data_IF_456625277489
#
_entry.id   IF_456625277489
#
_cell.length_a   1.000
_cell.length_b   1.000
_cell.length_c   1.000
_cell.angle_alpha   90.00
_cell.angle_beta   90.00
_cell.angle_gamma   90.00
#
_symmetry.space_group_name_H-M   'P 1'
#
loop_
_entity.id
_entity.type
_entity.pdbx_description
1 polymer ?
#
# COMPACT_ATOMS: atom_id res chain seq x y z
N UNK A 1 41.52 -55.82 -46.56
CA UNK A 1 42.07 -54.65 -46.45
C UNK A 1 41.29 -53.45 -47.08
N UNK A 2 40.43 -52.52 -45.89
CA UNK A 2 39.71 -51.40 -46.26
C UNK A 2 40.33 -49.93 -47.04
N UNK A 3 39.52 -49.64 -47.58
CA UNK A 3 40.33 -47.69 -48.10
C UNK A 3 39.38 -47.37 -48.49
N UNK A 4 38.51 -46.77 -47.42
CA UNK A 4 37.37 -45.95 -48.00
C UNK A 4 37.97 -44.28 -47.72
N UNK A 5 37.94 -43.69 -48.87
CA UNK A 5 38.11 -42.10 -49.14
C UNK A 5 37.20 -41.61 -48.27
N UNK A 6 37.13 -40.82 -47.41
CA UNK A 6 36.56 -39.69 -46.35
C UNK A 6 37.10 -38.35 -46.72
N UNK A 7 36.73 -37.52 -47.92
CA UNK A 7 36.30 -36.30 -48.53
C UNK A 7 35.03 -35.63 -47.29
N UNK A 8 35.85 -34.29 -46.99
CA UNK A 8 35.24 -33.55 -46.06
C UNK A 8 33.67 -32.56 -46.29
N UNK A 9 32.91 -33.11 -46.01
CA UNK A 9 31.62 -31.71 -46.68
C UNK A 9 31.38 -31.68 -45.27
N UNK A 10 31.86 -30.29 -44.97
CA UNK A 10 31.10 -29.36 -43.58
C UNK A 10 31.66 -28.24 -43.43
N UNK A 11 32.42 -27.23 -44.72
CA UNK A 11 32.54 -25.91 -44.39
C UNK A 11 32.09 -24.82 -45.18
N UNK A 12 30.99 -25.55 -46.21
CA UNK A 12 30.41 -24.51 -46.88
C UNK A 12 28.72 -24.33 -46.13
N UNK A 13 27.87 -25.02 -45.63
CA UNK A 13 26.69 -24.96 -44.84
C UNK A 13 26.97 -23.98 -43.85
N UNK A 14 28.77 -23.93 -43.00
CA UNK A 14 28.54 -23.42 -41.27
C UNK A 14 28.73 -21.76 -42.14
N UNK A 15 29.36 -21.46 -42.60
CA UNK A 15 29.77 -19.84 -43.16
C UNK A 15 27.99 -19.13 -43.77
N UNK A 16 27.13 -20.02 -44.01
CA UNK A 16 26.00 -19.34 -44.63
C UNK A 16 24.86 -19.38 -43.48
N UNK A 17 24.98 -19.74 -42.09
CA UNK A 17 24.33 -19.74 -41.58
C UNK A 17 24.95 -18.73 -40.43
N UNK A 18 25.70 -18.32 -39.96
CA UNK A 18 26.48 -17.25 -39.23
C UNK A 18 25.95 -15.68 -40.25
N UNK A 19 26.11 -15.59 -41.41
CA UNK A 19 25.72 -13.97 -42.04
C UNK A 19 24.13 -13.86 -41.94
N UNK A 20 23.31 -14.90 -41.65
CA UNK A 20 21.56 -14.41 -41.42
C UNK A 20 21.28 -14.31 -40.62
N UNK A 21 21.79 -14.37 -39.21
CA UNK A 21 21.41 -14.35 -38.43
C UNK A 21 22.07 -12.81 -37.65
N UNK A 22 22.77 -12.05 -38.19
CA UNK A 22 23.34 -10.59 -37.92
C UNK A 22 22.44 -9.51 -38.66
N UNK A 23 21.64 -9.62 -39.33
CA UNK A 23 20.58 -8.74 -40.01
C UNK A 23 19.62 -8.17 -39.81
N UNK A 24 18.92 -9.10 -38.44
CA UNK A 24 17.41 -8.70 -37.56
C UNK A 24 17.40 -8.26 -36.54
N UNK A 25 18.27 -7.45 -35.99
CA UNK A 25 18.26 -6.45 -34.63
C UNK A 25 18.51 -5.22 -34.83
N UNK A 26 18.23 -4.53 -36.34
CA UNK A 26 17.57 -3.30 -36.32
C UNK A 26 16.16 -2.78 -36.02
N UNK A 27 16.05 -2.71 -34.95
CA UNK A 27 14.84 -1.37 -34.33
C UNK A 27 13.49 -1.68 -34.90
N UNK A 28 13.24 -2.66 -34.47
CA UNK A 28 11.03 -2.39 -34.76
C UNK A 28 10.79 -2.11 -33.09
N UNK A 29 11.40 -0.35 -33.05
CA UNK A 29 10.58 0.15 -32.05
C UNK A 29 8.88 -0.07 -31.99
N UNK A 30 8.31 -0.31 -31.18
CA UNK A 30 6.31 -0.02 -31.37
C UNK A 30 5.89 1.42 -31.53
N UNK A 31 4.84 1.24 -32.16
CA UNK A 31 4.29 2.55 -32.59
C UNK A 31 4.00 3.13 -31.19
N UNK A 32 3.60 2.79 -30.20
CA UNK A 32 3.82 3.24 -28.85
C UNK A 32 5.11 3.37 -28.43
N UNK A 33 6.22 2.69 -28.22
CA UNK A 33 7.60 3.09 -27.88
C UNK A 33 7.68 4.67 -28.72
N UNK A 34 7.75 4.42 -29.92
CA UNK A 34 7.86 6.00 -30.64
C UNK A 34 6.76 7.00 -30.39
N UNK A 35 6.06 7.05 -30.00
CA UNK A 35 4.67 8.50 -29.13
C UNK A 35 5.56 8.70 -28.23
N UNK A 36 5.48 7.57 -27.17
CA UNK A 36 6.25 7.92 -25.87
C UNK A 36 7.31 8.85 -25.73
N UNK A 37 7.99 8.34 -26.76
CA UNK A 37 10.05 8.94 -26.78
C UNK A 37 9.42 10.51 -27.55
N UNK A 38 8.73 10.68 -28.06
CA UNK A 38 8.26 11.71 -29.14
C UNK A 38 7.63 12.53 -28.13
N UNK A 39 7.02 12.37 -27.08
CA UNK A 39 6.12 12.66 -26.16
C UNK A 39 7.41 13.53 -25.13
N UNK A 40 7.78 12.46 -24.51
CA UNK A 40 9.42 12.74 -23.88
C UNK A 40 9.76 14.27 -24.48
N UNK A 41 10.14 14.09 -25.51
CA UNK A 41 11.06 15.00 -26.66
C UNK A 41 10.52 16.32 -26.19
N UNK A 42 9.11 16.29 -27.20
CA UNK A 42 8.21 17.41 -26.58
C UNK A 42 8.45 18.12 -25.43
N UNK A 43 8.16 17.67 -23.98
CA UNK A 43 8.37 18.07 -23.14
C UNK A 43 9.73 18.68 -22.84
N UNK A 44 10.33 18.16 -22.75
CA UNK A 44 11.94 18.64 -22.46
C UNK A 44 12.44 19.53 -23.56
N UNK A 45 11.42 19.44 -24.68
CA UNK A 45 11.91 21.10 -25.29
C UNK A 45 11.18 22.28 -25.06
N UNK A 46 10.22 22.22 -24.38
CA UNK A 46 9.50 23.06 -23.71
C UNK A 46 9.97 23.78 -22.25
N UNK A 47 10.43 22.72 -21.90
CA UNK A 47 11.15 23.32 -20.52
C UNK A 47 12.36 23.98 -21.06
N UNK A 48 13.42 23.87 -22.27
CA UNK A 48 14.17 24.22 -22.39
C UNK A 48 14.10 25.75 -22.96
N UNK A 49 13.01 26.23 -23.23
CA UNK A 49 12.84 27.27 -23.91
C UNK A 49 11.96 28.39 -23.26
N UNK A 50 12.05 28.42 -21.89
CA UNK A 50 11.12 29.28 -20.83
C UNK A 50 12.01 30.03 -20.43
N UNK A 51 11.72 31.09 -20.13
CA UNK A 51 12.86 32.02 -19.53
C UNK A 51 12.57 32.12 -18.30
N UNK A 52 11.48 31.52 -17.62
CA UNK A 52 11.27 31.43 -16.05
C UNK A 52 11.44 30.14 -14.98
N UNK A 53 12.91 29.45 -15.10
CA UNK A 53 12.70 28.20 -14.09
C UNK A 53 12.81 28.92 -13.06
N UNK A 54 12.03 29.03 -11.84
CA UNK A 54 11.55 29.22 -10.83
C UNK A 54 11.20 28.06 -10.45
N UNK A 55 11.36 27.05 -9.74
CA UNK A 55 10.55 25.91 -8.96
C UNK A 55 9.78 26.12 -8.08
N UNK A 56 8.34 25.98 -8.70
CA UNK A 56 7.13 26.15 -7.91
C UNK A 56 6.51 24.89 -8.19
N UNK A 57 6.06 24.86 -6.59
CA UNK A 57 5.71 23.03 -6.75
C UNK A 57 3.96 23.39 -7.38
N UNK A 58 3.80 22.28 -8.47
CA UNK A 58 3.09 22.14 -9.23
C UNK A 58 2.01 21.31 -8.42
N UNK A 59 1.01 22.44 -7.85
CA UNK A 59 -0.12 22.02 -7.63
C UNK A 59 -1.48 22.14 -8.48
N UNK A 60 -1.51 21.13 -9.19
CA UNK A 60 -2.68 20.83 -9.91
C UNK A 60 -4.21 21.74 -10.20
N UNK A 61 -4.32 22.58 -11.36
CA UNK A 61 -5.33 23.41 -11.09
C UNK A 61 -6.77 22.26 -11.27
N UNK A 62 -7.44 22.07 -10.65
CA UNK A 62 -8.37 20.99 -11.59
C UNK A 62 -10.06 21.43 -12.40
N UNK A 63 -10.53 20.90 -13.00
CA UNK A 63 -11.68 21.19 -13.94
C UNK A 63 -12.97 21.07 -13.34
N UNK A 64 -13.82 20.99 -14.04
CA UNK A 64 -14.90 20.76 -12.96
C UNK A 64 -16.04 19.42 -12.95
N UNK A 65 -14.76 18.71 -13.80
CA UNK A 65 -15.53 17.25 -13.72
C UNK A 65 -14.51 16.39 -12.61
N UNK A 66 -13.79 16.64 -11.69
CA UNK A 66 -12.95 15.99 -10.82
C UNK A 66 -13.86 15.79 -10.04
N UNK A 67 -13.06 14.65 -9.70
CA UNK A 67 -13.68 13.82 -7.87
C UNK A 67 -13.29 14.11 -6.88
N UNK A 68 -14.64 15.26 -5.64
CA UNK A 68 -14.00 15.88 -4.72
C UNK A 68 -12.90 14.84 -4.49
N UNK A 69 -12.31 15.75 -3.45
CA UNK A 69 -11.07 15.23 -2.36
C UNK A 69 -11.45 14.55 -1.30
N UNK A 70 -11.27 13.89 -0.34
CA UNK A 70 -11.34 13.30 0.70
C UNK A 70 -10.96 14.85 1.60
N UNK A 71 -11.78 15.45 2.06
CA UNK A 71 -11.17 16.88 2.93
C UNK A 71 -10.43 16.19 3.72
N UNK A 72 -9.25 16.71 4.22
CA UNK A 72 -8.52 16.79 5.10
C UNK A 72 -8.47 17.20 6.59
N UNK A 73 -9.98 17.53 6.69
CA UNK A 73 -10.41 17.71 8.22
C UNK A 73 -11.51 16.56 9.39
N UNK A 74 -10.90 15.41 8.47
CA UNK A 74 -11.00 14.06 9.57
C UNK A 74 -9.69 13.59 10.47
N UNK A 75 -9.61 14.29 11.66
CA UNK A 75 -7.88 13.60 12.06
C UNK A 75 -8.30 12.03 12.31
N UNK A 76 -7.60 11.84 11.86
CA UNK A 76 -7.05 10.35 12.22
C UNK A 76 -6.72 10.26 13.17
N UNK A 77 -7.00 9.48 14.14
CA UNK A 77 -6.46 8.86 15.77
C UNK A 77 -5.64 7.94 15.72
N UNK A 78 -4.26 8.47 15.61
CA UNK A 78 -3.48 7.03 15.20
C UNK A 78 -3.31 6.25 16.86
N UNK A 79 -3.72 7.06 18.14
CA UNK A 79 -3.76 6.92 19.43
C UNK A 79 -4.42 6.06 20.25
N UNK A 80 -5.53 5.59 19.94
CA UNK A 80 -6.13 4.49 20.28
C UNK A 80 -6.03 3.59 21.14
N UNK A 81 -5.87 3.81 22.77
CA UNK A 81 -4.85 2.71 23.24
C UNK A 81 -5.47 1.50 23.69
N UNK A 82 -6.94 1.66 23.29
CA UNK A 82 -7.75 -0.09 23.48
C UNK A 82 -7.17 -0.60 21.69
N UNK A 83 -6.39 -0.33 21.21
CA UNK A 83 -5.96 -1.07 20.02
C UNK A 83 -4.75 -1.73 20.04
N UNK A 84 -3.94 -1.84 21.11
CA UNK A 84 -2.61 -2.23 21.44
C UNK A 84 -2.32 -3.36 22.59
N UNK A 85 -2.71 -4.28 22.29
CA UNK A 85 -1.63 -5.62 22.61
C UNK A 85 -2.10 -6.84 21.87
N UNK A 86 -2.06 -6.74 20.35
CA UNK A 86 -1.90 -7.69 19.40
C UNK A 86 -0.92 -7.42 18.60
N UNK A 87 0.23 -8.09 19.61
CA UNK A 87 1.70 -8.12 18.78
C UNK A 87 1.56 -9.47 18.09
N UNK A 88 1.29 -8.59 16.62
CA UNK A 88 1.51 -9.50 15.10
C UNK A 88 0.40 -8.95 14.22
N UNK A 89 1.50 -8.24 12.78
CA UNK A 89 1.64 -7.94 11.44
C UNK A 89 0.67 -6.42 11.35
N UNK A 90 0.81 -5.37 11.08
CA UNK A 90 0.77 -4.17 10.87
C UNK A 90 -0.67 -4.27 9.85
N UNK A 91 -0.88 -5.27 9.32
CA UNK A 91 -2.18 -5.31 8.49
C UNK A 91 -3.22 -5.64 8.96
N UNK A 92 -3.01 -6.32 9.81
CA UNK A 92 -4.27 -7.58 10.66
C UNK A 92 -4.83 -6.75 11.41
N UNK A 93 -3.90 -5.71 12.10
CA UNK A 93 -4.75 -4.80 12.94
C UNK A 93 -6.34 -4.03 12.85
N UNK A 94 -6.52 -3.93 11.40
CA UNK A 94 -8.08 -3.26 10.78
C UNK A 94 -9.30 -4.62 10.66
N UNK A 95 -9.06 -5.76 11.57
CA UNK A 95 -10.15 -6.54 10.87
C UNK A 95 -11.38 -6.16 11.84
N UNK A 96 -11.87 -5.15 12.01
CA UNK A 96 -12.74 -4.97 13.46
C UNK A 96 -13.49 -4.46 12.55
N UNK A 97 -14.66 -5.32 12.06
CA UNK A 97 -15.89 -5.07 11.45
C UNK A 97 -16.80 -4.54 12.72
N UNK A 98 -16.99 -3.20 12.95
CA UNK A 98 -18.18 -2.88 13.27
C UNK A 98 -19.63 -3.66 13.57
N UNK A 99 -20.11 -4.33 14.38
CA UNK A 99 -21.54 -5.02 13.63
C UNK A 99 -22.48 -4.12 13.50
N UNK A 100 -22.90 -3.40 12.26
CA UNK A 100 -24.49 -2.79 12.44
C UNK A 100 -25.22 -3.49 13.07
N UNK A 101 -26.31 -3.09 13.58
CA UNK A 101 -27.14 -3.91 14.81
C UNK A 101 -28.33 -4.18 13.54
N UNK A 102 -27.90 -5.40 12.94
CA UNK A 102 -28.96 -5.92 12.40
C UNK A 102 -29.79 -7.34 13.18
N UNK A 103 -30.40 -6.74 14.10
CA UNK A 103 -30.65 -7.62 15.27
C UNK A 103 -31.34 -9.02 14.94
N UNK A 104 -31.46 -9.30 13.57
CA UNK A 104 -31.82 -10.51 13.16
C UNK A 104 -30.14 -11.61 12.83
N UNK A 105 -29.58 -11.48 12.59
CA UNK A 105 -27.84 -12.17 12.25
C UNK A 105 -27.06 -11.39 13.36
N UNK A 106 -27.34 -10.99 14.66
CA UNK A 106 -26.54 -10.60 15.54
C UNK A 106 -25.16 -11.66 15.40
N UNK A 107 -24.46 -11.63 16.51
CA UNK A 107 -23.53 -12.95 17.01
C UNK A 107 -24.04 -13.05 18.27
N UNK A 108 -24.43 -14.20 18.59
CA UNK A 108 -25.24 -15.42 19.24
C UNK A 108 -24.61 -14.41 20.91
N UNK A 109 -24.89 -14.43 22.21
CA UNK A 109 -24.27 -14.27 23.26
C UNK A 109 -23.71 -15.29 23.70
N UNK A 110 -24.03 -16.64 23.30
CA UNK A 110 -22.93 -17.83 24.15
C UNK A 110 -21.38 -17.67 23.11
N UNK A 111 -21.34 -17.62 21.74
CA UNK A 111 -20.26 -17.28 21.19
C UNK A 111 -19.36 -15.67 21.53
N UNK A 112 -20.36 -15.10 22.10
CA UNK A 112 -19.66 -13.86 22.75
C UNK A 112 -18.78 -14.13 23.54
N UNK A 113 -19.43 -14.80 24.93
CA UNK A 113 -18.91 -15.37 26.04
C UNK A 113 -17.39 -16.01 25.66
N UNK A 114 -17.69 -17.39 25.04
CA UNK A 114 -16.72 -17.94 24.42
C UNK A 114 -15.61 -17.43 23.98
N UNK A 115 -15.93 -16.12 23.13
CA UNK A 115 -14.63 -15.15 22.28
C UNK A 115 -13.84 -14.14 23.17
N UNK A 116 -14.86 -13.93 24.54
CA UNK A 116 -14.53 -13.44 25.48
C UNK A 116 -13.43 -13.59 26.71
N UNK A 117 -13.53 -14.73 26.68
CA UNK A 117 -12.83 -16.18 27.49
C UNK A 117 -11.46 -16.81 26.62
N UNK A 118 -11.34 -16.28 25.31
CA UNK A 118 -10.60 -16.55 24.48
C UNK A 118 -10.19 -18.00 23.98
N UNK A 119 -11.73 -18.83 24.29
CA UNK A 119 -11.47 -20.34 24.06
C UNK A 119 -12.16 -20.43 22.35
N UNK A 120 -11.54 -19.95 21.46
CA UNK A 120 -11.42 -19.60 20.30
C UNK A 120 -12.04 -21.09 19.84
N UNK A 121 -11.16 -22.02 19.91
CA UNK A 121 -11.50 -23.28 19.22
C UNK A 121 -13.14 -23.71 19.39
N UNK A 122 -13.41 -23.63 20.89
CA UNK A 122 -15.13 -24.22 21.62
C UNK A 122 -16.01 -23.02 20.61
N UNK A 123 -15.64 -21.83 20.52
CA UNK A 123 -16.25 -20.81 19.71
C UNK A 123 -16.64 -21.35 18.46
N UNK A 124 -15.70 -21.40 17.05
CA UNK A 124 -15.65 -21.89 16.15
C UNK A 124 -16.25 -22.89 16.09
N UNK A 125 -16.61 -24.50 16.94
CA UNK A 125 -17.47 -25.22 16.76
C UNK A 125 -18.91 -24.93 17.05
N UNK A 126 -19.15 -24.18 18.12
CA UNK A 126 -20.07 -23.35 18.30
C UNK A 126 -20.85 -22.81 16.88
N UNK A 127 -20.03 -21.86 16.40
CA UNK A 127 -20.31 -20.66 14.76
C UNK A 127 -20.38 -22.16 14.10
N UNK A 128 -20.17 -23.79 13.79
CA UNK A 128 -20.14 -23.96 12.79
C UNK A 128 -21.51 -24.65 12.96
N UNK A 129 -21.87 -25.13 14.34
CA UNK A 129 -23.31 -25.84 14.58
C UNK A 129 -24.53 -24.94 14.26
N UNK A 130 -24.19 -23.44 14.63
CA UNK A 130 -25.12 -22.46 14.31
C UNK A 130 -25.63 -22.20 12.75
N UNK A 131 -24.11 -22.30 12.04
CA UNK A 131 -24.12 -22.17 10.88
C UNK A 131 -25.00 -22.77 10.00
N UNK A 132 -24.70 -24.39 10.47
CA UNK A 132 -25.93 -25.54 10.16
C UNK A 132 -27.23 -25.13 10.24
N UNK A 133 -27.84 -24.11 10.77
CA UNK A 133 -29.26 -23.46 11.03
C UNK A 133 -29.44 -22.60 10.46
N UNK A 134 -28.39 -21.58 10.47
CA UNK A 134 -28.53 -20.27 9.81
C UNK A 134 -27.08 -19.88 8.54
N UNK A 135 -26.92 -20.84 7.68
CA UNK A 135 -26.37 -20.97 6.35
C UNK A 135 -25.82 -19.05 5.91
N UNK A 136 -26.67 -18.15 6.34
CA UNK A 136 -26.73 -17.30 5.34
C UNK A 136 -26.45 -16.52 6.61
N UNK A 137 -25.88 -16.70 7.55
CA UNK A 137 -25.81 -15.70 8.70
C UNK A 137 -23.76 -15.19 8.58
N UNK A 138 -23.70 -13.82 7.67
CA UNK A 138 -22.72 -13.33 7.46
C UNK A 138 -21.69 -13.03 8.91
N UNK A 139 -22.09 -12.36 9.80
CA UNK A 139 -21.58 -11.89 10.96
C UNK A 139 -21.20 -13.00 11.77
N UNK A 140 -21.73 -14.37 11.69
CA UNK A 140 -20.91 -15.32 12.02
C UNK A 140 -19.60 -15.72 11.59
N UNK A 141 -19.80 -16.13 9.85
CA UNK A 141 -18.67 -16.62 9.33
C UNK A 141 -17.19 -15.24 9.58
N UNK A 142 -18.00 -14.09 9.72
CA UNK A 142 -16.80 -13.13 10.04
C UNK A 142 -15.84 -13.30 11.29
N UNK A 143 -17.10 -13.43 12.47
CA UNK A 143 -16.66 -13.98 13.98
C UNK A 143 -15.80 -14.69 13.63
N UNK A 144 -15.94 -16.25 13.04
CA UNK A 144 -15.22 -17.47 12.45
C UNK A 144 -13.98 -16.96 12.10
N UNK A 145 -13.99 -16.23 10.83
CA UNK A 145 -12.98 -15.72 9.84
C UNK A 145 -11.82 -15.08 11.08
N UNK A 146 -12.28 -14.27 11.99
CA UNK A 146 -11.35 -13.25 13.00
C UNK A 146 -10.61 -14.22 13.90
N UNK A 147 -11.63 -15.41 14.64
CA UNK A 147 -10.72 -16.26 15.20
C UNK A 147 -9.97 -16.90 15.05
N UNK A 148 -10.05 -17.41 13.28
CA UNK A 148 -9.16 -18.60 12.64
C UNK A 148 -8.23 -17.58 12.40
N UNK A 149 -7.76 -16.66 12.02
CA UNK A 149 -6.96 -15.26 12.37
C UNK A 149 -6.02 -15.05 13.41
N UNK A 150 -6.52 -15.02 14.45
CA UNK A 150 -6.35 -14.75 15.82
C UNK A 150 -5.48 -16.33 16.15
N UNK A 151 -6.08 -17.31 15.61
CA UNK A 151 -5.58 -19.08 15.95
C UNK A 151 -4.45 -19.45 15.02
N UNK A 152 -3.73 -18.13 13.79
CA UNK A 152 -2.64 -18.25 12.83
C UNK A 152 -3.30 -19.41 11.82
N UNK A 153 -4.73 -20.00 11.49
CA UNK A 153 -5.17 -20.37 11.02
C UNK A 153 -5.66 -19.68 9.93
N UNK A 154 -4.98 -19.84 8.89
CA UNK A 154 -5.08 -18.45 7.66
C UNK A 154 -5.56 -18.84 6.30
N UNK A 155 -5.24 -20.67 6.46
CA UNK A 155 -5.72 -21.22 5.11
C UNK A 155 -7.41 -21.51 5.63
N UNK A 156 -7.61 -22.32 6.68
CA UNK A 156 -9.07 -21.31 7.30
C UNK A 156 -9.91 -20.54 6.86
N UNK A 157 -9.26 -19.38 7.41
CA UNK A 157 -9.67 -17.81 7.42
C UNK A 157 -9.64 -17.63 5.83
N UNK A 158 -8.78 -17.77 5.17
CA UNK A 158 -9.10 -17.32 3.49
C UNK A 158 -10.42 -18.17 3.09
N UNK A 159 -10.18 -19.68 3.24
CA UNK A 159 -11.79 -20.37 3.16
C UNK A 159 -13.30 -19.66 3.44
N UNK A 160 -13.05 -19.38 4.79
CA UNK A 160 -14.53 -18.45 5.53
C UNK A 160 -14.74 -17.26 4.49
N UNK A 161 -13.47 -16.58 4.36
CA UNK A 161 -13.69 -15.36 3.93
C UNK A 161 -14.26 -15.35 2.53
N UNK A 162 -13.43 -16.47 1.84
CA UNK A 162 -14.18 -16.66 0.27
C UNK A 162 -15.66 -16.86 0.15
N UNK A 163 -16.06 -18.15 1.20
CA UNK A 163 -17.52 -18.46 1.41
C UNK A 163 -18.30 -17.45 1.78
N UNK A 164 -17.94 -16.45 2.35
CA UNK A 164 -18.87 -15.32 2.22
C UNK A 164 -18.54 -14.22 1.10
N UNK A 165 -17.59 -13.96 0.58
CA UNK A 165 -17.25 -13.35 -1.36
C UNK A 165 -18.77 -14.06 -1.72
N UNK A 166 -18.62 -14.82 -1.74
CA UNK A 166 -19.67 -16.14 -2.48
C UNK A 166 -20.87 -15.78 -2.65
N UNK A 167 -21.26 -15.77 -1.24
CA UNK A 167 -22.67 -15.78 -0.97
C UNK A 167 -23.02 -13.83 -0.78
N UNK A 168 -22.53 -13.19 -0.47
CA UNK A 168 -22.19 -11.31 -0.56
C UNK A 168 -21.33 -10.79 -1.27
N UNK A 169 -20.91 -10.96 -2.79
CA UNK A 169 -20.76 -10.27 -3.22
C UNK A 169 -20.44 -8.76 -3.38
N UNK A 170 -21.13 -8.00 -2.80
CA UNK A 170 -21.20 -6.78 -2.80
C UNK A 170 -20.49 -6.00 -1.60
N UNK A 171 -20.29 -7.15 -0.84
CA UNK A 171 -19.57 -6.88 0.43
C UNK A 171 -17.97 -6.34 0.26
N UNK A 172 -17.67 -5.19 0.51
CA UNK A 172 -16.09 -4.72 0.64
C UNK A 172 -15.33 -4.88 1.59
N UNK A 173 -15.84 -6.01 3.00
CA UNK A 173 -14.50 -6.11 4.22
C UNK A 173 -14.33 -7.61 3.44
N UNK A 174 -14.80 -8.58 3.12
CA UNK A 174 -14.27 -9.87 3.14
C UNK A 174 -12.86 -9.84 1.99
N UNK A 175 -12.80 -8.82 1.22
CA UNK A 175 -11.33 -8.34 0.51
C UNK A 175 -10.62 -8.13 0.94
N UNK A 176 -11.18 -6.88 1.80
CA UNK A 176 -9.87 -6.34 2.19
C UNK A 176 -9.58 -7.23 3.54
N UNK A 177 -10.40 -8.33 3.70
CA UNK A 177 -9.91 -9.19 5.04
C UNK A 177 -8.64 -9.92 3.70
N UNK A 178 -8.89 -10.31 2.90
CA UNK A 178 -8.32 -11.25 2.13
C UNK A 178 -7.27 -10.86 1.79
N UNK A 179 -6.98 -9.51 1.27
CA UNK A 179 -5.37 -8.53 1.23
C UNK A 179 -4.57 -8.60 2.43
N UNK A 180 -5.12 -8.81 3.59
CA UNK A 180 -4.59 -9.07 4.69
C UNK A 180 -3.64 -10.15 4.84
N UNK A 181 -4.67 -11.22 4.83
CA UNK A 181 -3.96 -12.64 4.28
C UNK A 181 -2.85 -12.99 3.56
N UNK A 182 -3.29 -12.00 2.37
CA UNK A 182 -2.04 -12.08 0.91
C UNK A 182 -1.05 -11.93 1.45
N UNK A 183 -1.41 -10.18 1.70
CA UNK A 183 0.29 -9.31 2.21
C UNK A 183 0.77 -10.19 3.38
N UNK A 184 -0.21 -10.63 4.27
CA UNK A 184 0.84 -11.74 5.51
C UNK A 184 1.87 -12.59 4.96
N UNK A 185 1.23 -13.32 3.25
CA UNK A 185 1.88 -13.94 2.86
C UNK A 185 3.16 -13.80 2.11
N UNK A 186 3.04 -12.69 1.77
CA UNK A 186 4.29 -11.66 0.99
C UNK A 186 3.14 -11.72 -0.53
N UNK A 187 2.22 -12.01 -0.33
CA UNK A 187 1.22 -11.95 -2.04
C UNK A 187 1.06 -10.34 -2.43
N UNK A 188 1.78 -9.80 -2.71
CA UNK A 188 1.23 -8.47 -2.76
C UNK A 188 1.06 -8.09 -3.94
N UNK A 189 0.66 -8.76 -4.80
CA UNK A 189 -0.24 -8.53 -6.02
C UNK A 189 -1.62 -8.86 -6.17
N UNK A 190 -1.40 -10.26 -5.19
CA UNK A 190 -3.09 -10.95 -4.97
C UNK A 190 -3.73 -10.19 -4.00
N UNK A 191 -2.61 -9.18 -2.87
CA UNK A 191 -3.63 -8.42 -1.52
C UNK A 191 -4.05 -6.91 -2.39
N UNK A 192 -3.04 -6.39 -3.68
CA UNK A 192 -3.47 -5.75 -4.07
C UNK A 192 -4.57 -5.55 -5.10
N UNK A 193 -4.99 -6.50 -5.97
CA UNK A 193 -6.22 -6.94 -6.38
C UNK A 193 -7.65 -7.41 -5.61
N UNK A 194 -7.45 -7.78 -4.32
CA UNK A 194 -8.60 -7.54 -3.75
C UNK A 194 -8.71 -6.27 -2.61
N UNK A 195 -7.79 -5.77 -2.79
CA UNK A 195 -8.26 -4.09 -2.24
C UNK A 195 -8.73 -3.24 -3.38
N UNK A 196 -8.51 -3.57 -4.53
CA UNK A 196 -8.51 -2.64 -5.50
C UNK A 196 -10.47 -3.39 -5.97
N UNK A 197 -10.88 -4.55 -5.79
CA UNK A 197 -11.74 -4.75 -5.31
C UNK A 197 -13.06 -4.36 -4.81
N UNK A 198 -12.31 -4.21 -3.11
CA UNK A 198 -12.80 -3.45 -2.46
C UNK A 198 -13.36 -2.13 -2.70
N UNK A 199 -12.29 -1.63 -3.03
CA UNK A 199 -12.47 -0.06 -3.44
C UNK A 199 -13.26 0.33 -4.37
N UNK A 200 -13.53 -0.77 -5.64
CA UNK A 200 -14.54 -1.02 -6.45
C UNK A 200 -15.90 -1.09 -6.06
N UNK A 201 -16.35 -1.39 -5.05
CA UNK A 201 -17.55 -2.14 -4.58
C UNK A 201 -17.88 -0.91 -3.36
N UNK A 202 -17.00 -0.41 -2.60
CA UNK A 202 -17.18 0.78 -1.97
C UNK A 202 -15.77 2.09 -1.84
N UNK A 203 -15.98 2.73 -3.04
CA UNK A 203 -15.28 4.36 -3.37
C UNK A 203 -14.22 4.85 -1.97
N UNK A 204 -15.53 4.95 -0.76
CA UNK A 204 -15.47 5.50 0.44
C UNK A 204 -14.74 4.59 1.70
N UNK A 205 -14.16 3.75 1.43
CA UNK A 205 -13.72 2.56 2.10
C UNK A 205 -12.17 2.96 2.50
N UNK A 206 -11.74 3.87 3.93
CA UNK A 206 -10.80 4.79 3.95
C UNK A 206 -9.90 3.11 4.25
N UNK A 207 -9.95 2.47 5.02
CA UNK A 207 -8.85 1.41 5.53
C UNK A 207 -8.56 0.58 4.01
N UNK A 208 -9.56 -0.16 3.37
CA UNK A 208 -8.79 -0.47 2.17
C UNK A 208 -7.88 0.29 1.25
N UNK A 209 -8.48 2.43 0.70
CA UNK A 209 -7.56 2.82 0.65
C UNK A 209 -5.94 2.88 1.04
N UNK A 210 -5.83 2.81 2.41
CA UNK A 210 -4.82 3.02 3.20
C UNK A 210 -4.11 1.37 3.24
N UNK A 211 -4.70 0.02 3.16
CA UNK A 211 -3.91 -0.95 3.17
C UNK A 211 -3.12 -0.72 1.59
N UNK A 212 -4.42 -0.25 0.43
CA UNK A 212 -3.76 -0.43 -0.76
C UNK A 212 -2.04 0.55 -0.97
N UNK A 213 -2.30 1.90 -0.47
CA UNK A 213 -1.08 2.58 -0.08
C UNK A 213 -0.13 1.89 0.25
N UNK A 214 0.03 1.09 1.30
CA UNK A 214 0.85 0.23 2.06
C UNK A 214 1.45 -0.70 1.24
N UNK A 215 0.55 -1.55 0.28
CA UNK A 215 0.78 -2.57 -0.78
C UNK A 215 1.84 -1.95 -1.84
N UNK A 216 1.07 -0.88 -2.47
CA UNK A 216 1.97 -0.27 -3.42
C UNK A 216 3.54 0.02 -3.00
N UNK A 217 3.57 0.59 -1.92
CA UNK A 217 5.18 0.94 -1.43
C UNK A 217 5.53 -0.10 -1.29
N UNK A 218 5.18 -1.39 -1.09
CA UNK A 218 5.81 -2.88 -1.15
C UNK A 218 6.60 -3.14 -2.49
N UNK A 219 5.25 -2.73 -3.29
CA UNK A 219 5.75 -3.57 -4.73
C UNK A 219 6.47 -2.45 -5.38
N UNK A 220 6.73 -1.33 -4.95
CA UNK A 220 7.32 -0.14 -5.72
C UNK A 220 8.73 -0.77 -4.75
N UNK A 221 8.82 -0.86 -3.72
CA UNK A 221 10.25 -1.02 -3.18
C UNK A 221 10.70 -2.42 -4.61
N UNK A 222 9.78 -3.82 -3.91
CA UNK A 222 10.05 -4.97 -4.66
C UNK A 222 10.68 -4.15 -6.06
N UNK A 223 10.23 -3.59 -6.96
CA UNK A 223 10.55 -3.14 -8.46
C UNK A 223 11.61 -2.80 -8.72
N UNK A 224 12.11 -1.65 -7.44
CA UNK A 224 13.94 -1.30 -7.75
C UNK A 224 14.73 -2.24 -7.10
N UNK A 225 14.15 -3.01 -5.96
CA UNK A 225 15.23 -4.08 -6.05
C UNK A 225 15.62 -5.23 -7.12
N UNK A 226 14.56 -5.66 -7.82
CA UNK A 226 14.36 -6.12 -8.94
C UNK A 226 15.36 -5.52 -9.69
N UNK A 227 14.82 -4.04 -10.02
CA UNK A 227 15.99 -3.25 -10.98
C UNK A 227 17.54 -3.43 -10.55
N UNK A 228 17.73 -2.86 -9.30
CA UNK A 228 19.20 -2.91 -8.39
C UNK A 228 19.55 -4.56 -9.08
N UNK A 229 19.13 -5.73 -8.76
CA UNK A 229 19.89 -6.40 -9.45
C UNK A 229 20.63 -6.95 -10.19
N UNK A 230 19.72 -6.65 -11.43
CA UNK A 230 19.77 -6.38 -12.87
C UNK A 230 20.61 -5.27 -13.55
N UNK A 231 20.89 -4.53 -12.91
CA UNK A 231 21.89 -3.41 -13.29
C UNK A 231 23.15 -3.27 -12.53
N UNK A 232 23.95 -2.84 -13.76
CA UNK A 232 25.20 -2.12 -13.48
C UNK A 232 25.76 -0.86 -13.07
N UNK A 233 24.71 -0.14 -13.49
CA UNK A 233 24.54 1.29 -13.90
C UNK A 233 23.58 1.65 -12.75
N UNK A 234 23.24 2.62 -11.79
CA UNK A 234 22.82 3.20 -11.02
C UNK A 234 22.14 1.89 -9.84
N UNK A 235 22.66 1.38 -9.51
CA UNK A 235 22.48 0.08 -8.75
C UNK A 235 22.36 0.38 -7.38
N UNK A 236 23.28 1.47 -6.91
CA UNK A 236 23.01 2.06 -5.70
C UNK A 236 22.15 2.92 -5.21
N UNK A 237 21.75 3.24 -6.62
CA UNK A 237 20.48 4.24 -6.37
C UNK A 237 19.02 3.96 -6.11
N UNK A 238 18.89 2.46 -6.64
CA UNK A 238 17.62 1.55 -6.94
C UNK A 238 17.29 1.45 -5.23
N UNK A 239 18.69 0.25 -5.11
CA UNK A 239 18.93 -0.32 -3.53
C UNK A 239 18.59 0.95 -2.57
N UNK A 240 18.75 2.03 -2.70
CA UNK A 240 18.98 3.20 -1.76
C UNK A 240 16.67 3.57 -2.13
N UNK A 241 16.57 3.68 -3.12
CA UNK A 241 15.18 3.60 -3.22
C UNK A 241 14.12 3.03 -2.69
N UNK A 242 14.41 1.69 -3.03
CA UNK A 242 13.92 0.49 -2.14
C UNK A 242 13.49 0.57 -0.90
N UNK A 243 15.15 0.85 -0.19
CA UNK A 243 15.40 1.30 1.53
C UNK A 243 14.39 2.39 2.08
N UNK A 244 14.22 3.44 1.26
CA UNK A 244 13.50 4.68 1.37
C UNK A 244 12.10 4.30 1.41
N UNK A 245 11.57 3.47 0.39
CA UNK A 245 10.02 2.88 0.50
C UNK A 245 9.79 2.15 1.97
N UNK A 246 10.87 1.15 2.12
CA UNK A 246 10.52 0.37 3.17
C UNK A 246 10.27 0.89 4.44
N UNK A 247 10.87 1.94 4.85
CA UNK A 247 11.70 2.79 5.80
C UNK A 247 9.80 3.69 6.38
N UNK A 248 9.02 3.92 4.99
CA UNK A 248 7.94 4.77 4.96
C UNK A 248 6.99 3.53 5.76
N UNK A 249 6.84 2.58 6.04
CA UNK A 249 6.23 1.55 6.58
C UNK A 249 6.79 1.21 8.17
N UNK A 250 7.46 1.24 8.66
CA UNK A 250 8.08 1.46 9.92
C UNK A 250 7.11 2.51 11.02
N UNK A 251 6.81 1.92 12.05
CA UNK A 251 6.28 2.86 12.69
C UNK A 251 6.97 4.23 13.47
N UNK A 252 6.53 4.93 13.55
CA UNK A 252 6.93 6.19 13.46
C UNK A 252 7.61 6.43 15.20
N UNK A 253 8.79 6.24 15.47
CA UNK A 253 8.91 6.22 16.60
C UNK A 253 8.15 7.90 17.56
N UNK A 254 7.46 7.41 18.25
CA UNK A 254 7.19 8.93 19.17
C UNK A 254 8.23 10.02 19.72
N UNK A 255 8.43 10.90 18.86
CA UNK A 255 9.45 11.74 19.47
C UNK A 255 8.72 12.08 20.89
N UNK A 256 9.55 12.13 21.71
CA UNK A 256 8.57 12.62 23.17
C UNK A 256 9.26 13.91 23.28
N UNK A 257 9.88 14.29 22.13
CA UNK A 257 9.89 16.10 22.40
C UNK A 257 8.65 17.03 21.84
N UNK A 258 7.72 16.27 21.11
CA UNK A 258 6.61 17.01 20.43
C UNK A 258 5.06 17.13 20.98
N UNK A 259 5.14 16.54 22.38
CA UNK A 259 3.55 16.73 23.04
C UNK A 259 3.90 18.24 24.09
N UNK A 260 3.75 19.69 23.06
CA UNK A 260 3.20 20.81 23.59
C UNK A 260 2.24 21.59 22.73
N UNK A 261 0.59 21.86 22.49
CA UNK A 261 0.24 22.76 21.81
C UNK A 261 0.25 23.41 22.95
N UNK A 262 0.98 24.31 23.08
CA UNK A 262 0.32 26.07 23.81
C UNK A 262 0.78 27.43 22.52
N UNK A 263 -0.15 26.66 21.70
CA UNK A 263 -0.70 28.02 20.80
C UNK A 263 -0.32 29.53 21.76
N UNK A 264 0.77 29.87 21.87
CA UNK A 264 0.77 31.44 21.85
C UNK A 264 1.07 32.61 20.65
N UNK A 265 -0.05 32.56 20.24
CA UNK A 265 0.01 34.17 19.42
C UNK A 265 1.03 35.11 20.04
N UNK A 266 2.48 35.51 19.44
CA UNK A 266 2.91 36.67 19.38
C UNK A 266 2.06 37.99 18.64
N UNK A 267 1.30 38.29 19.61
CA UNK A 267 1.19 39.59 19.89
C UNK A 267 2.20 40.29 19.72
N UNK A 268 2.75 40.66 18.39
CA UNK A 268 4.01 41.81 18.30
C UNK A 268 2.92 43.16 18.33
N UNK A 269 3.18 43.81 19.83
CA UNK A 269 2.98 45.22 20.00
C UNK A 269 4.82 46.00 20.19
N UNK A 270 4.78 46.51 19.31
CA UNK A 270 6.18 47.50 19.41
C UNK A 270 6.29 47.92 20.57
N UNK A 271 7.73 48.00 20.99
CA UNK A 271 7.69 49.26 22.30
C UNK A 271 7.99 50.36 21.26
N UNK A 272 7.51 51.73 21.54
CA UNK A 272 8.06 52.66 21.14
C UNK A 272 9.46 53.13 22.32
N UNK A 273 10.32 54.33 21.51
CA UNK A 273 11.22 54.35 21.97
C UNK A 273 11.57 55.34 23.23
N UNK A 274 13.05 55.08 23.81
CA UNK A 274 13.89 55.28 24.94
C UNK A 274 13.53 57.05 25.00
N UNK A 275 12.42 57.70 25.72
CA UNK A 275 13.00 58.92 26.46
C UNK A 275 14.39 59.01 27.35
N UNK A 276 15.05 59.49 27.07
CA UNK A 276 16.54 59.69 27.32
C UNK A 276 16.27 60.94 28.88
N UNK A 277 16.40 60.61 30.07
CA UNK A 277 16.87 61.42 30.66
C UNK A 277 17.38 60.91 32.24
N UNK A 278 18.92 60.95 32.10
CA UNK A 278 19.53 60.85 33.56
C UNK A 278 20.22 62.21 33.82
N UNK A 279 19.72 63.01 35.04
CA UNK A 279 20.59 63.89 35.75
C UNK A 279 21.44 63.43 36.36
N UNK A 280 22.47 63.69 36.99
CA UNK A 280 23.79 63.46 37.85
C UNK A 280 25.09 64.09 37.48
N UNK A 281 24.65 65.09 38.16
CA UNK A 281 25.87 66.26 38.61
C UNK A 281 27.35 65.67 39.09
N UNK A 282 28.35 66.18 38.68
CA UNK A 282 29.62 66.52 39.12
C UNK A 282 30.73 66.97 38.61
N UNK A 283 30.61 68.37 39.10
CA UNK A 283 32.23 69.15 39.61
C UNK A 283 33.19 68.86 38.05
N UNK A 284 33.73 69.72 37.69
CA UNK A 284 34.72 71.25 38.11
C UNK A 284 34.96 71.82 37.02
#
# INVERSE_FOLDING_TARGET
>A
MFATLKAPISSLFTALAMVSSFLLVTGCSTPAQQLANAEIAAVNKQEATSPQAQTQAYLGSYGPTDPPRLSTDSPYDPLNPELSETVGVPFLSFLIIEPDPVTKNAVPSDVEKLVKARKYPDAIDLINAKLKKTPRNVQLRFVKARLQIELRDFDGAKKTLIEITQQFPELPEPYNNLAAIAANQNKWIEARDYLELALKLRPSYSTAAANLGEVYIRLGAKAYEDAAANTQLNQRLYANRAKYLLNLLKPQAKDPANSNPTLNNPSTNSPEGKLNNGEGTTKN
#
